data_IF_137241473642
#
_entry.id   IF_137241473642
#
_cell.length_a   1.000
_cell.length_b   1.000
_cell.length_c   1.000
_cell.angle_alpha   90.00
_cell.angle_beta   90.00
_cell.angle_gamma   90.00
#
_symmetry.space_group_name_H-M   'P 1'
#
loop_
_entity.id
_entity.type
_entity.pdbx_description
1 polymer ?
#
# COMPACT_ATOMS: atom_id res chain seq x y z
N UNK A 1 49.50 6.25 -20.37
CA UNK A 1 48.39 5.05 -19.68
C UNK A 1 48.01 5.20 -18.77
N UNK A 2 47.21 5.28 -18.13
CA UNK A 2 45.73 5.21 -18.78
C UNK A 2 44.64 3.92 -18.16
N UNK A 3 44.15 4.18 -17.13
CA UNK A 3 42.54 3.13 -17.18
C UNK A 3 42.43 3.11 -15.87
N UNK A 4 41.58 3.88 -15.09
CA UNK A 4 40.26 4.17 -14.71
C UNK A 4 39.27 3.01 -13.83
N UNK A 5 39.10 3.60 -12.96
CA UNK A 5 37.93 3.28 -12.34
C UNK A 5 36.94 4.34 -11.74
N UNK A 6 35.62 4.83 -12.42
CA UNK A 6 35.01 5.33 -11.90
C UNK A 6 34.15 4.88 -10.40
N UNK A 7 34.00 6.28 -9.59
CA UNK A 7 32.91 6.06 -8.52
C UNK A 7 31.68 6.64 -8.43
N UNK A 8 30.58 6.83 -8.96
CA UNK A 8 29.39 7.65 -8.97
C UNK A 8 28.53 7.38 -7.32
N UNK A 9 28.56 8.25 -6.92
CA UNK A 9 27.70 8.28 -5.71
C UNK A 9 27.27 9.58 -5.07
N UNK A 10 26.77 10.22 -5.96
CA UNK A 10 25.49 11.30 -5.97
C UNK A 10 23.90 10.48 -5.94
N UNK A 11 22.99 10.78 -5.05
CA UNK A 11 22.72 12.29 -4.86
C UNK A 11 21.92 11.90 -3.51
N UNK A 12 22.69 11.00 -2.47
CA UNK A 12 22.09 11.29 -1.03
C UNK A 12 22.54 12.22 -0.18
N UNK A 13 23.97 12.87 -0.36
CA UNK A 13 24.59 13.79 0.84
C UNK A 13 24.35 14.99 0.67
N UNK A 14 23.85 15.28 -0.57
CA UNK A 14 23.26 16.75 -0.83
C UNK A 14 22.29 17.21 0.17
N UNK A 15 21.07 16.34 0.37
CA UNK A 15 20.07 16.64 1.04
C UNK A 15 20.63 16.65 2.75
N UNK A 16 21.49 15.96 3.60
CA UNK A 16 21.95 16.45 4.93
C UNK A 16 22.84 17.87 4.84
N UNK A 17 23.61 18.02 3.65
CA UNK A 17 24.13 19.57 4.29
C UNK A 17 23.20 20.61 4.20
N UNK A 18 22.04 20.76 3.10
CA UNK A 18 21.04 21.43 3.73
C UNK A 18 20.32 21.45 4.87
N UNK A 19 20.24 20.93 5.63
CA UNK A 19 19.54 20.55 7.30
C UNK A 19 20.55 20.67 8.18
N UNK A 20 21.62 20.93 8.25
CA UNK A 20 22.65 21.31 9.35
C UNK A 20 23.03 23.09 9.22
N UNK A 21 22.79 23.82 8.51
CA UNK A 21 22.89 25.21 8.29
C UNK A 21 22.01 26.05 9.40
N UNK A 22 21.60 26.07 9.86
CA UNK A 22 20.19 26.74 10.40
C UNK A 22 20.51 26.80 12.12
N UNK A 23 21.31 26.21 12.95
CA UNK A 23 21.04 26.38 14.25
C UNK A 23 22.66 27.33 14.29
N UNK A 24 22.67 28.78 14.45
CA UNK A 24 23.03 29.93 15.12
C UNK A 24 22.31 30.78 15.96
N UNK A 25 22.04 30.72 16.76
CA UNK A 25 21.89 31.57 18.25
C UNK A 25 21.53 33.14 18.33
N UNK A 26 20.95 33.76 18.83
CA UNK A 26 21.50 34.78 19.22
C UNK A 26 21.10 34.62 21.39
N UNK A 27 22.41 35.57 21.51
CA UNK A 27 22.28 35.85 22.86
C UNK A 27 21.86 36.58 23.97
N UNK A 28 21.73 36.76 24.81
CA UNK A 28 21.35 37.38 25.98
C UNK A 28 21.79 38.97 26.09
N UNK A 29 21.01 39.96 26.48
CA UNK A 29 21.25 40.87 26.82
C UNK A 29 19.86 41.99 28.08
N UNK A 30 20.40 42.52 28.50
CA UNK A 30 19.66 42.69 30.02
C UNK A 30 18.73 43.95 30.09
N UNK A 31 17.42 43.97 30.56
CA UNK A 31 17.00 45.34 31.34
C UNK A 31 17.42 46.82 31.48
N UNK A 32 16.24 47.52 31.59
CA UNK A 32 15.65 47.67 32.28
C UNK A 32 13.89 48.60 31.96
N UNK A 33 13.47 48.79 33.07
CA UNK A 33 12.23 49.02 33.58
C UNK A 33 11.61 50.55 33.15
N UNK A 34 10.06 50.44 33.06
CA UNK A 34 9.56 51.80 32.93
C UNK A 34 8.20 51.55 33.03
N UNK A 35 7.27 52.13 34.09
CA UNK A 35 6.25 51.90 34.85
C UNK A 35 5.85 53.16 33.95
N UNK A 36 4.23 52.84 33.32
CA UNK A 36 3.25 53.56 32.82
C UNK A 36 1.68 53.24 32.83
N UNK A 37 1.00 53.28 33.92
CA UNK A 37 -0.61 52.89 33.53
C UNK A 37 -1.27 54.03 32.47
N UNK A 38 -2.11 53.60 31.83
CA UNK A 38 -2.80 54.68 31.08
C UNK A 38 -4.17 53.35 30.65
N UNK A 39 -5.72 54.07 30.86
CA UNK A 39 -6.93 53.20 30.60
C UNK A 39 -7.33 53.14 29.23
N UNK A 40 -8.54 52.42 28.99
CA UNK A 40 -9.04 51.99 27.76
C UNK A 40 -10.04 53.12 26.97
N UNK A 41 -9.58 52.78 25.05
CA UNK A 41 -10.25 53.42 24.60
C UNK A 41 -11.32 52.03 23.98
N UNK A 42 -12.34 53.08 23.38
CA UNK A 42 -13.69 52.44 22.91
C UNK A 42 -13.43 51.19 21.76
N UNK A 43 -14.58 50.70 21.42
CA UNK A 43 -14.64 49.58 20.44
C UNK A 43 -15.27 49.90 18.57
N UNK A 44 -13.86 49.92 17.90
CA UNK A 44 -14.00 50.63 16.63
C UNK A 44 -14.11 50.03 15.89
N UNK A 45 -15.08 49.41 15.05
CA UNK A 45 -14.36 48.34 13.28
C UNK A 45 -14.05 47.33 13.61
N UNK A 46 -15.24 46.57 13.30
CA UNK A 46 -14.71 45.21 12.77
C UNK A 46 -13.76 45.23 11.92
N UNK A 47 -12.83 44.46 11.98
CA UNK A 47 -11.55 44.04 11.11
C UNK A 47 -12.19 42.99 10.39
N UNK A 48 -12.60 42.94 9.06
CA UNK A 48 -12.95 42.27 8.25
C UNK A 48 -11.60 41.59 8.15
N UNK A 49 -11.42 40.34 8.87
CA UNK A 49 -10.09 39.63 8.78
C UNK A 49 -10.67 39.29 7.33
N UNK A 50 -9.43 39.77 6.40
CA UNK A 50 -9.30 38.98 4.84
C UNK A 50 -8.87 38.08 5.15
N UNK A 51 -10.18 36.65 4.97
CA UNK A 51 -9.51 35.37 5.52
C UNK A 51 -8.87 34.95 4.08
N UNK A 52 -7.01 35.12 4.37
CA UNK A 52 -6.47 34.56 2.49
C UNK A 52 -6.73 32.91 2.59
N UNK A 53 -7.07 32.61 1.56
CA UNK A 53 -7.54 31.57 0.91
C UNK A 53 -6.26 30.35 1.18
N UNK A 54 -6.00 29.59 1.83
CA UNK A 54 -4.65 28.32 2.35
C UNK A 54 -4.50 28.18 0.27
N UNK A 55 -3.52 28.41 -0.31
CA UNK A 55 -3.12 27.89 -1.64
C UNK A 55 -1.85 27.10 -1.63
N UNK A 56 -1.81 25.83 -1.87
CA UNK A 56 -0.48 24.78 -1.78
C UNK A 56 0.60 25.36 -2.65
N UNK A 57 0.74 26.27 -3.21
CA UNK A 57 1.90 27.19 -3.36
C UNK A 57 2.42 26.07 -4.38
N UNK A 58 1.90 25.16 -5.32
CA UNK A 58 2.93 24.29 -6.29
C UNK A 58 2.93 24.94 -7.71
N UNK A 59 3.85 25.12 -8.21
CA UNK A 59 4.19 25.92 -9.51
C UNK A 59 3.28 24.48 -10.68
N UNK A 60 2.86 25.94 -11.54
CA UNK A 60 2.12 24.30 -12.73
C UNK A 60 2.51 23.38 -13.38
N UNK A 61 3.94 23.67 -13.55
CA UNK A 61 5.01 22.63 -14.27
C UNK A 61 5.20 21.39 -12.60
N UNK A 62 5.28 21.64 -11.86
CA UNK A 62 4.86 20.50 -10.85
C UNK A 62 4.12 20.10 -10.48
N UNK A 63 2.94 20.62 -10.68
CA UNK A 63 1.87 19.57 -10.93
C UNK A 63 1.48 19.09 -12.16
N UNK A 64 1.50 19.33 -13.00
CA UNK A 64 1.79 18.55 -14.02
C UNK A 64 2.39 17.42 -14.48
N UNK A 65 4.22 17.80 -13.75
CA UNK A 65 4.56 16.39 -13.65
C UNK A 65 4.44 15.65 -12.82
N UNK A 66 3.83 15.91 -11.48
CA UNK A 66 2.99 15.13 -10.74
C UNK A 66 2.07 13.92 -11.05
N UNK A 67 0.96 14.81 -11.89
CA UNK A 67 -0.10 14.36 -12.20
C UNK A 67 0.03 13.00 -13.62
N UNK A 68 1.39 13.34 -14.29
CA UNK A 68 1.50 12.36 -15.29
C UNK A 68 1.84 10.98 -14.07
N UNK A 69 3.19 11.31 -13.54
CA UNK A 69 3.70 10.36 -13.07
C UNK A 69 2.61 9.58 -12.68
N UNK A 70 1.48 10.46 -10.98
CA UNK A 70 0.47 9.61 -10.60
C UNK A 70 -0.57 9.16 -11.48
N UNK A 71 -0.94 9.53 -12.51
CA UNK A 71 -1.76 9.61 -13.33
C UNK A 71 -1.29 8.07 -13.61
N UNK A 72 0.15 7.53 -14.16
CA UNK A 72 0.63 6.56 -15.00
C UNK A 72 0.64 5.53 -13.55
N UNK A 73 0.73 5.93 -12.37
CA UNK A 73 0.63 4.58 -11.64
C UNK A 73 -0.56 4.45 -10.96
N UNK A 74 -1.66 5.13 -11.35
CA UNK A 74 -2.84 4.80 -10.88
C UNK A 74 -3.53 3.80 -11.91
N UNK A 75 -3.32 4.42 -13.29
CA UNK A 75 -3.78 3.64 -14.38
C UNK A 75 -3.20 2.24 -13.94
N UNK A 76 -2.00 1.68 -14.14
CA UNK A 76 -1.24 0.89 -13.72
C UNK A 76 -1.76 -0.02 -12.60
N UNK A 77 -1.99 0.64 -11.46
CA UNK A 77 -2.56 -0.26 -10.44
C UNK A 77 -4.01 -0.78 -10.61
N UNK A 78 -4.97 0.16 -10.95
CA UNK A 78 -6.07 0.04 -11.30
C UNK A 78 -6.25 -1.32 -12.75
N UNK A 79 -5.77 -1.27 -13.33
CA UNK A 79 -5.63 -1.75 -15.05
C UNK A 79 -5.26 -3.21 -14.17
N UNK A 80 -3.93 -3.38 -13.58
CA UNK A 80 -3.29 -4.27 -13.47
C UNK A 80 -4.22 -5.33 -12.14
N UNK A 81 -4.27 -4.67 -10.79
CA UNK A 81 -5.65 -5.63 -10.33
C UNK A 81 -6.14 -5.71 -10.78
N UNK A 82 -7.32 -5.08 -11.49
CA UNK A 82 -8.28 -5.65 -11.69
C UNK A 82 -8.26 -6.57 -12.68
N UNK A 83 -7.16 -7.23 -13.59
CA UNK A 83 -6.69 -8.07 -14.31
C UNK A 83 -6.35 -9.15 -13.48
N UNK A 84 -5.73 -9.05 -12.12
CA UNK A 84 -5.51 -9.72 -11.49
C UNK A 84 -6.71 -10.61 -10.90
N UNK A 85 -7.79 -9.90 -10.54
CA UNK A 85 -8.81 -10.38 -10.41
C UNK A 85 -9.74 -10.94 -11.43
N UNK A 86 -9.65 -10.32 -12.43
CA UNK A 86 -10.31 -11.21 -13.47
C UNK A 86 -9.85 -12.48 -13.80
N UNK A 87 -8.49 -12.70 -13.94
CA UNK A 87 -8.06 -13.96 -14.12
C UNK A 87 -8.21 -15.00 -13.09
N UNK A 88 -7.63 -14.44 -12.06
CA UNK A 88 -8.13 -15.54 -10.99
C UNK A 88 -9.52 -16.29 -10.62
N UNK A 89 -10.39 -15.21 -10.99
CA UNK A 89 -11.59 -15.80 -10.89
C UNK A 89 -12.03 -16.72 -12.50
N UNK A 90 -11.24 -16.42 -13.81
CA UNK A 90 -12.02 -17.15 -15.14
C UNK A 90 -11.05 -18.61 -14.97
N UNK A 91 -10.13 -18.32 -14.93
CA UNK A 91 -8.87 -19.54 -14.96
C UNK A 91 -8.83 -20.63 -13.99
N UNK A 92 -9.76 -21.67 -13.99
CA UNK A 92 -9.81 -22.73 -13.10
C UNK A 92 -8.24 -23.15 -12.64
N UNK A 93 -7.72 -23.15 -13.84
CA UNK A 93 -5.78 -23.28 -13.07
C UNK A 93 -5.28 -22.58 -12.23
N UNK A 94 -5.41 -21.62 -11.86
CA UNK A 94 -5.18 -20.63 -10.62
C UNK A 94 -5.53 -21.30 -9.89
N UNK A 95 -6.88 -21.92 -9.55
CA UNK A 95 -7.54 -22.24 -8.19
C UNK A 95 -6.81 -22.98 -7.32
N UNK A 96 -6.67 -21.92 -5.98
CA UNK A 96 -5.59 -22.22 -4.72
C UNK A 96 -6.54 -21.32 -3.75
N UNK A 97 -6.28 -22.27 -2.61
CA UNK A 97 -6.79 -21.25 -1.37
C UNK A 97 -5.90 -19.92 -0.82
N UNK A 98 -5.05 -19.71 -1.51
CA UNK A 98 -3.98 -18.49 -1.51
C UNK A 98 -4.57 -17.67 -2.65
N UNK A 99 -5.05 -17.95 -3.83
CA UNK A 99 -5.66 -17.00 -4.31
C UNK A 99 -7.19 -16.30 -3.75
N UNK A 100 -7.54 -16.76 -2.59
CA UNK A 100 -8.33 -15.66 -1.85
C UNK A 100 -7.87 -14.63 -1.59
N UNK A 101 -6.35 -14.67 -0.79
CA UNK A 101 -5.84 -13.67 -0.18
C UNK A 101 -4.89 -12.60 -1.59
N UNK A 102 -4.68 -13.50 -2.64
CA UNK A 102 -4.14 -12.22 -3.29
C UNK A 102 -5.13 -11.58 -4.11
N UNK A 103 -5.92 -12.03 -4.51
CA UNK A 103 -7.66 -11.52 -4.57
C UNK A 103 -7.79 -10.49 -3.55
N UNK A 104 -8.03 -10.17 -2.19
CA UNK A 104 -8.28 -9.68 -1.35
C UNK A 104 -7.26 -8.49 -1.26
N UNK A 105 -6.07 -8.63 -1.43
CA UNK A 105 -4.64 -8.33 -2.06
C UNK A 105 -4.95 -7.11 -3.15
N UNK A 106 -5.50 -7.38 -4.55
CA UNK A 106 -5.76 -6.74 -5.64
C UNK A 106 -6.98 -5.77 -5.28
N UNK A 107 -7.90 -6.15 -4.68
CA UNK A 107 -9.37 -5.62 -4.18
C UNK A 107 -8.77 -4.59 -2.99
N UNK A 108 -7.83 -4.36 -1.93
CA UNK A 108 -7.59 -3.73 -1.42
C UNK A 108 -7.07 -2.35 -1.79
N UNK A 109 -5.81 -2.70 -3.18
CA UNK A 109 -5.61 -2.17 -3.80
C UNK A 109 -6.00 -1.15 -4.41
N UNK A 110 -7.52 -1.69 -5.27
CA UNK A 110 -8.38 -0.89 -5.70
C UNK A 110 -9.14 0.05 -5.13
N UNK A 111 -9.30 -0.36 -4.08
CA UNK A 111 -10.11 0.26 -2.71
C UNK A 111 -9.42 1.70 -2.57
N UNK A 112 -8.08 1.87 -2.80
CA UNK A 112 -7.14 2.95 -2.50
C UNK A 112 -7.15 3.52 -3.80
N UNK A 113 -6.94 2.90 -4.57
CA UNK A 113 -6.36 3.60 -6.02
C UNK A 113 -8.10 4.10 -6.51
N UNK A 114 -9.43 3.74 -6.16
CA UNK A 114 -10.26 4.22 -6.81
C UNK A 114 -11.08 5.88 -5.83
N UNK A 115 -10.44 5.05 -4.45
CA UNK A 115 -11.12 5.92 -3.36
C UNK A 115 -10.58 6.86 -3.14
N UNK A 116 -9.03 6.61 -2.20
CA UNK A 116 -8.03 7.75 -1.93
C UNK A 116 -7.46 8.64 -2.99
N UNK A 117 -6.79 8.05 -3.91
CA UNK A 117 -6.08 8.55 -4.83
C UNK A 117 -6.73 9.73 -5.92
N UNK A 118 -7.39 9.49 -6.51
CA UNK A 118 -8.07 10.93 -6.94
C UNK A 118 -8.49 12.00 -6.62
N UNK A 119 -9.08 11.80 -4.97
CA UNK A 119 -8.75 12.55 -4.20
C UNK A 119 -7.86 13.23 -4.00
N UNK A 120 -6.47 12.82 -3.43
CA UNK A 120 -5.17 13.34 -3.12
C UNK A 120 -4.94 14.07 -4.67
N UNK A 121 -5.44 13.78 -5.60
CA UNK A 121 -4.88 14.36 -7.05
C UNK A 121 -5.87 15.71 -7.32
N UNK A 122 -6.80 16.09 -6.73
CA UNK A 122 -7.97 16.62 -6.73
C UNK A 122 -7.55 17.66 -5.88
N UNK A 123 -7.20 17.17 -4.42
CA UNK A 123 -6.21 18.45 -3.60
C UNK A 123 -5.60 18.96 -3.99
N UNK A 124 -3.96 18.18 -4.57
CA UNK A 124 -3.20 18.97 -5.09
C UNK A 124 -3.01 19.72 -6.29
N UNK A 125 -4.23 19.31 -7.48
CA UNK A 125 -4.23 20.18 -8.39
C UNK A 125 -5.22 21.33 -8.05
N UNK A 126 -5.98 21.84 -6.99
CA UNK A 126 -6.90 22.64 -6.93
C UNK A 126 -6.37 23.73 -5.90
N UNK A 127 -5.35 23.17 -5.03
CA UNK A 127 -4.26 24.19 -4.51
C UNK A 127 -5.04 24.39 -2.87
N UNK A 128 -6.43 23.46 -2.88
CA UNK A 128 -7.26 23.48 -1.88
C UNK A 128 -8.22 22.13 -1.49
N UNK A 129 -8.64 22.38 -0.63
CA UNK A 129 -9.93 21.25 -0.72
C UNK A 129 -11.10 21.59 -1.53
N UNK A 130 -11.81 21.06 -1.71
CA UNK A 130 -13.46 21.52 -2.58
C UNK A 130 -14.08 20.08 -1.74
N UNK A 131 -14.51 19.30 -1.46
CA UNK A 131 -15.14 18.09 -1.34
C UNK A 131 -15.76 18.05 -0.32
N UNK A 132 -15.47 19.24 1.11
CA UNK A 132 -16.11 19.25 2.23
C UNK A 132 -15.43 18.19 3.14
N UNK A 133 -15.86 18.61 4.44
CA UNK A 133 -14.91 17.76 5.49
C UNK A 133 -15.22 16.26 5.69
N UNK A 134 -16.24 16.03 5.31
CA UNK A 134 -16.66 14.15 5.46
C UNK A 134 -16.28 13.30 4.00
N UNK A 135 -15.96 14.11 3.24
CA UNK A 135 -15.02 13.42 2.07
C UNK A 135 -13.86 13.49 2.64
N UNK A 136 -13.14 14.57 3.28
CA UNK A 136 -11.63 14.80 3.36
C UNK A 136 -11.76 13.63 4.69
N UNK A 137 -13.13 13.23 5.44
CA UNK A 137 -12.12 12.43 6.75
C UNK A 137 -12.36 10.64 5.53
N UNK A 138 -13.18 10.67 5.20
CA UNK A 138 -13.34 9.47 4.26
C UNK A 138 -12.40 9.21 3.45
N UNK A 139 -11.55 9.90 2.38
CA UNK A 139 -9.81 9.83 1.96
C UNK A 139 -8.91 9.09 3.04
N UNK A 140 -8.90 9.95 4.13
CA UNK A 140 -8.05 9.85 4.78
C UNK A 140 -8.11 8.66 5.27
N UNK A 141 -9.26 8.29 5.94
CA UNK A 141 -9.92 6.61 6.29
C UNK A 141 -9.27 5.88 5.17
N UNK A 142 -9.94 5.63 4.00
CA UNK A 142 -9.28 4.62 3.03
C UNK A 142 -8.01 4.76 2.89
N UNK A 143 -7.01 5.66 3.23
CA UNK A 143 -5.43 5.92 2.82
C UNK A 143 -4.82 4.99 4.16
N UNK A 144 -5.81 4.86 5.13
CA UNK A 144 -5.17 3.68 6.32
C UNK A 144 -5.71 2.72 6.27
N UNK A 145 -7.23 2.51 5.91
CA UNK A 145 -7.77 1.25 5.70
C UNK A 145 -7.21 0.59 4.54
N UNK A 146 -6.52 0.66 3.59
CA UNK A 146 -6.42 -0.17 2.73
C UNK A 146 -4.42 -0.88 2.94
N UNK A 147 -3.51 0.10 3.77
CA UNK A 147 -2.53 -0.40 4.15
C UNK A 147 -2.99 -1.28 4.82
N UNK A 148 -3.87 -1.42 6.00
CA UNK A 148 -4.20 -2.05 7.08
C UNK A 148 -4.63 -3.08 6.79
N UNK A 149 -5.30 -3.19 5.64
CA UNK A 149 -5.89 -4.74 5.36
C UNK A 149 -4.94 -5.62 4.50
N UNK A 150 -4.00 -4.46 3.89
CA UNK A 150 -2.72 -5.53 3.17
C UNK A 150 -1.88 -6.23 3.88
N UNK A 151 -1.84 -5.37 5.15
CA UNK A 151 -0.79 -5.74 6.60
C UNK A 151 -1.28 -7.12 6.94
N UNK A 152 -2.95 -7.22 7.48
CA UNK A 152 -2.81 -8.34 8.01
C UNK A 152 -3.65 -9.71 6.34
N UNK A 153 -3.63 -9.19 5.91
CA UNK A 153 -3.58 -10.25 4.63
C UNK A 153 -2.68 -11.21 3.78
N UNK A 154 -1.24 -10.04 4.08
CA UNK A 154 0.14 -10.44 4.09
C UNK A 154 0.32 -11.62 5.29
N UNK A 155 0.08 -11.21 6.72
CA UNK A 155 -0.13 -12.15 7.58
C UNK A 155 -0.50 -13.20 7.30
N UNK A 156 -2.20 -13.33 7.09
CA UNK A 156 -2.79 -14.61 6.35
C UNK A 156 -2.24 -15.20 5.57
N UNK A 157 -1.29 -14.64 4.37
CA UNK A 157 -0.37 -15.39 3.57
C UNK A 157 1.12 -16.44 4.32
N UNK A 158 1.31 -15.38 5.00
CA UNK A 158 2.58 -15.97 5.72
C UNK A 158 2.29 -17.17 6.78
N UNK A 159 1.07 -17.15 7.41
CA UNK A 159 0.66 -18.20 8.56
C UNK A 159 -0.14 -19.28 7.16
N UNK A 160 -0.35 -19.37 6.20
CA UNK A 160 -1.36 -20.39 5.04
C UNK A 160 0.25 -21.08 4.61
N UNK A 161 1.32 -20.57 4.32
CA UNK A 161 2.42 -20.24 4.01
C UNK A 161 3.22 -21.66 4.82
N UNK A 162 3.44 -20.69 5.98
CA UNK A 162 4.13 -21.55 7.20
C UNK A 162 3.41 -22.95 7.24
N UNK A 163 1.94 -23.08 7.34
CA UNK A 163 1.41 -24.30 7.82
C UNK A 163 1.50 -25.13 6.76
N UNK A 164 1.13 -24.64 5.28
CA UNK A 164 1.44 -25.72 4.11
C UNK A 164 2.44 -25.99 4.31
N UNK A 165 3.88 -25.45 4.37
CA UNK A 165 5.30 -26.43 3.81
C UNK A 165 5.69 -26.75 5.04
N UNK A 166 5.25 -26.47 6.29
CA UNK A 166 5.91 -27.08 7.36
C UNK A 166 4.98 -27.96 8.01
N UNK A 167 3.98 -28.31 7.37
CA UNK A 167 3.21 -29.31 7.89
C UNK A 167 1.94 -29.85 7.14
N UNK A 168 2.50 -30.70 6.23
CA UNK A 168 1.91 -30.98 5.15
C UNK A 168 0.83 -32.20 5.02
N UNK A 169 1.13 -32.87 6.15
CA UNK A 169 -0.20 -34.21 6.82
C UNK A 169 -1.15 -33.51 7.66
N UNK A 170 -1.13 -32.41 8.30
CA UNK A 170 -1.75 -32.52 9.34
C UNK A 170 -2.64 -31.10 9.30
N UNK A 171 -2.94 -29.74 8.83
CA UNK A 171 -3.83 -28.74 8.37
C UNK A 171 -3.27 -28.22 6.71
N UNK A 172 -4.30 -28.76 5.97
CA UNK A 172 -4.33 -27.37 5.09
C UNK A 172 -4.99 -26.68 4.94
N UNK A 173 -5.39 -25.24 4.90
CA UNK A 173 -6.37 -24.38 5.03
C UNK A 173 -7.08 -24.85 4.08
N UNK A 174 -8.91 -25.06 4.63
CA UNK A 174 -10.02 -24.98 3.89
C UNK A 174 -10.11 -24.03 3.63
N UNK A 175 -10.57 -23.80 1.99
CA UNK A 175 -11.12 -22.39 1.26
C UNK A 175 -12.34 -21.64 2.37
N UNK A 176 -12.93 -22.56 3.16
CA UNK A 176 -13.71 -21.74 4.46
C UNK A 176 -13.19 -20.86 5.46
N UNK A 177 -11.57 -21.97 5.85
CA UNK A 177 -10.76 -21.14 6.68
C UNK A 177 -10.09 -19.87 6.18
N UNK A 178 -9.85 -20.03 4.56
CA UNK A 178 -9.11 -18.69 3.85
C UNK A 178 -10.13 -17.66 3.79
N UNK A 179 -11.85 -17.79 3.88
CA UNK A 179 -12.64 -16.75 3.36
C UNK A 179 -12.86 -15.95 5.01
N UNK A 180 -12.39 -17.00 5.90
CA UNK A 180 -12.42 -16.36 7.08
C UNK A 180 -11.40 -15.41 7.69
N UNK A 181 -10.29 -16.13 7.14
CA UNK A 181 -8.75 -15.66 7.39
C UNK A 181 -8.76 -13.74 6.75
N UNK A 182 -9.80 -14.08 5.33
CA UNK A 182 -9.62 -13.01 4.41
C UNK A 182 -10.47 -12.09 5.85
N UNK A 183 -11.79 -12.25 5.97
CA UNK A 183 -12.71 -11.43 6.52
C UNK A 183 -11.94 -11.15 7.96
N UNK A 184 -11.34 -11.50 8.20
CA UNK A 184 -10.52 -11.19 9.70
C UNK A 184 -9.84 -10.13 9.44
N UNK A 185 -9.01 -10.26 8.24
CA UNK A 185 -7.87 -9.48 7.96
C UNK A 185 -8.66 -7.59 7.76
N UNK A 186 -10.19 -7.77 7.10
CA UNK A 186 -10.47 -6.89 6.36
C UNK A 186 -11.50 -6.03 7.70
N UNK A 187 -12.19 -6.90 9.01
CA UNK A 187 -12.57 -6.40 9.94
C UNK A 187 -11.29 -5.76 10.68
N UNK A 188 -10.06 -6.62 11.34
CA UNK A 188 -9.16 -5.82 12.17
C UNK A 188 -8.14 -3.84 11.21
N UNK A 189 -8.31 -4.20 9.87
CA UNK A 189 -7.55 -2.89 9.12
C UNK A 189 -8.26 -2.15 9.08
N UNK A 190 -10.09 -2.48 9.12
CA UNK A 190 -11.41 -1.47 9.57
C UNK A 190 -11.57 -1.08 11.00
N UNK A 191 -10.95 -1.74 11.62
CA UNK A 191 -11.30 -1.73 13.17
C UNK A 191 -9.81 -0.80 13.43
N UNK A 192 -9.08 -0.70 13.04
CA UNK A 192 -7.47 -0.26 13.50
C UNK A 192 -7.06 1.17 12.59
N UNK A 193 -8.02 1.31 11.45
CA UNK A 193 -8.40 2.11 10.96
C UNK A 193 -9.38 3.52 11.35
N UNK A 194 -10.10 2.82 12.08
CA UNK A 194 -11.01 3.91 12.44
C UNK A 194 -10.86 4.86 13.38
N UNK A 195 -9.44 5.59 13.65
CA UNK A 195 -9.48 6.81 14.67
C UNK A 195 -9.33 7.50 13.70
N UNK A 196 -8.57 7.66 12.41
CA UNK A 196 -8.46 8.21 11.07
C UNK A 196 -9.77 8.85 10.36
N UNK A 197 -11.15 8.18 11.00
CA UNK A 197 -12.22 8.97 10.74
C UNK A 197 -12.87 9.98 11.27
N UNK A 198 -11.78 9.64 12.86
CA UNK A 198 -11.91 10.89 14.09
C UNK A 198 -11.76 12.63 14.30
N UNK A 199 -10.17 12.04 13.64
CA UNK A 199 -9.07 12.82 13.81
C UNK A 199 -8.45 13.54 12.70
N UNK A 200 -9.17 12.86 11.64
CA UNK A 200 -9.09 14.06 10.44
C UNK A 200 -9.93 14.79 10.34
N UNK A 201 -10.27 16.12 9.27
CA UNK A 201 -11.67 17.38 9.52
C UNK A 201 -11.26 17.96 8.53
N UNK A 202 -12.09 18.61 7.64
CA UNK A 202 -11.39 19.80 6.97
C UNK A 202 -11.83 20.89 8.29
N UNK A 203 -10.97 21.98 8.30
CA UNK A 203 -11.44 23.66 8.95
C UNK A 203 -12.17 24.28 8.36
N UNK A 204 -12.62 25.64 8.33
CA UNK A 204 -12.88 26.32 8.22
C UNK A 204 -12.37 27.06 6.68
N UNK A 205 -10.78 26.62 6.64
CA UNK A 205 -9.94 27.56 5.36
C UNK A 205 -9.66 26.54 4.33
N UNK A 206 -10.67 25.49 4.12
CA UNK A 206 -10.64 24.38 2.91
C UNK A 206 -9.62 23.82 2.41
N UNK A 207 -8.77 23.21 3.82
CA UNK A 207 -7.82 22.68 4.16
C UNK A 207 -8.16 21.16 4.09
N UNK A 208 -7.69 20.62 4.01
CA UNK A 208 -7.69 19.03 4.42
C UNK A 208 -6.41 18.51 4.80
N UNK A 209 -6.36 18.39 6.13
CA UNK A 209 -4.77 18.08 6.81
C UNK A 209 -4.17 16.76 6.12
N UNK A 210 -2.69 16.75 5.70
CA UNK A 210 -2.25 16.21 5.20
C UNK A 210 -1.07 14.90 6.41
N UNK A 211 -1.15 15.18 7.99
CA UNK A 211 -0.62 15.00 8.68
C UNK A 211 -1.73 14.60 10.12
N UNK A 212 -1.39 14.21 10.70
CA UNK A 212 -2.08 13.88 12.26
C UNK A 212 -2.30 14.86 12.85
N UNK A 213 -3.19 15.41 13.40
CA UNK A 213 -3.05 16.83 14.23
C UNK A 213 -2.17 16.54 15.90
N UNK A 214 -1.08 17.17 15.61
CA UNK A 214 -0.53 17.38 16.97
C UNK A 214 -1.05 17.70 18.45
N UNK A 215 -2.19 16.97 18.55
CA UNK A 215 -2.97 17.09 19.57
C UNK A 215 -2.46 15.67 20.39
N UNK A 216 -2.55 15.68 21.63
CA UNK A 216 -2.77 14.16 22.39
C UNK A 216 -2.79 12.70 21.98
N UNK A 217 -4.33 13.47 21.68
CA UNK A 217 -5.21 12.09 21.55
C UNK A 217 -4.94 11.71 19.56
N UNK A 218 -4.12 12.82 19.24
CA UNK A 218 -3.91 12.54 17.72
C UNK A 218 -2.54 11.65 17.81
N UNK A 219 -1.66 11.93 18.62
CA UNK A 219 -0.09 11.43 19.05
C UNK A 219 -0.76 10.07 19.35
N UNK A 220 -0.80 10.02 20.51
CA UNK A 220 -1.44 8.79 21.28
C UNK A 220 -2.62 7.84 19.92
N UNK A 221 -3.17 8.30 19.49
CA UNK A 221 -3.95 7.33 18.33
C UNK A 221 -3.11 6.75 17.47
N UNK A 222 -2.01 7.58 16.61
CA UNK A 222 -1.28 7.76 15.95
C UNK A 222 -0.10 6.32 16.50
N UNK A 223 0.47 6.64 17.30
CA UNK A 223 1.05 5.90 18.18
C UNK A 223 0.65 4.09 17.97
N UNK A 224 -0.79 4.52 18.93
CA UNK A 224 -1.04 3.05 19.14
C UNK A 224 -1.66 2.12 18.19
N UNK A 225 -2.38 2.46 17.22
CA UNK A 225 -3.29 2.52 15.95
C UNK A 225 -2.24 1.85 14.85
N UNK A 226 -1.52 2.96 14.48
CA UNK A 226 -1.01 3.51 13.53
C UNK A 226 0.19 2.42 13.41
N UNK A 227 0.81 2.69 14.40
CA UNK A 227 2.61 2.20 14.85
C UNK A 227 2.54 0.98 15.41
N UNK A 228 1.19 0.48 16.21
CA UNK A 228 1.79 -0.71 17.13
C UNK A 228 1.15 -1.97 16.28
N UNK A 229 -0.61 -1.43 16.27
CA UNK A 229 -1.44 -2.30 16.00
C UNK A 229 -1.44 -2.38 14.41
N UNK A 230 -1.51 -1.56 13.38
CA UNK A 230 -1.16 -1.93 12.33
C UNK A 230 0.31 -2.05 11.32
N UNK A 231 1.34 -1.66 12.57
CA UNK A 231 2.32 -1.94 11.63
C UNK A 231 3.31 -3.16 12.14
N UNK A 232 3.66 -2.49 13.38
CA UNK A 232 4.94 -4.02 14.19
C UNK A 232 4.30 -5.06 14.74
N UNK A 233 3.01 -4.96 14.94
CA UNK A 233 2.59 -6.19 15.78
C UNK A 233 2.76 -7.48 14.49
N UNK A 234 1.63 -6.98 13.73
CA UNK A 234 1.53 -8.01 12.02
C UNK A 234 3.27 -8.11 11.47
N UNK A 235 3.85 -7.20 11.17
CA UNK A 235 5.11 -7.20 10.89
C UNK A 235 6.08 -8.29 11.51
N UNK A 236 6.04 -7.96 12.91
CA UNK A 236 7.24 -8.66 14.25
C UNK A 236 6.49 -10.82 13.69
N UNK A 237 5.04 -10.64 13.78
CA UNK A 237 4.36 -12.09 12.89
C UNK A 237 4.72 -12.69 11.95
N UNK A 238 4.85 -11.43 10.86
CA UNK A 238 4.89 -12.26 9.39
C UNK A 238 6.67 -12.57 9.22
N UNK A 239 7.48 -11.63 9.97
CA UNK A 239 8.86 -11.88 10.19
C UNK A 239 9.47 -13.06 10.68
N UNK A 240 8.55 -13.61 12.49
CA UNK A 240 8.63 -14.98 12.79
C UNK A 240 8.18 -16.17 12.21
N UNK A 241 7.18 -15.66 11.30
CA UNK A 241 6.68 -16.98 10.44
C UNK A 241 7.64 -17.09 8.99
N UNK A 242 7.69 -16.37 8.46
CA UNK A 242 9.02 -16.36 7.49
C UNK A 242 10.38 -16.82 7.84
N UNK A 243 11.00 -16.45 8.88
CA UNK A 243 12.37 -16.94 9.66
C UNK A 243 12.21 -18.61 10.03
N UNK A 244 11.34 -18.86 10.35
CA UNK A 244 10.79 -20.86 10.75
C UNK A 244 10.89 -21.23 9.76
N UNK A 245 9.89 -20.71 7.98
CA UNK A 245 9.64 -20.74 7.18
C UNK A 245 11.32 -21.15 6.69
N UNK A 246 12.00 -20.28 6.82
CA UNK A 246 13.33 -20.38 6.10
C UNK A 246 14.25 -21.44 6.53
N UNK A 247 14.16 -21.40 7.72
CA UNK A 247 15.27 -21.97 8.52
C UNK A 247 15.04 -23.78 8.18
N UNK A 248 13.23 -24.08 7.94
CA UNK A 248 13.08 -25.21 7.89
C UNK A 248 13.24 -25.46 6.21
N UNK A 249 12.67 -24.58 5.08
CA UNK A 249 13.54 -25.00 4.03
C UNK A 249 14.93 -25.72 3.71
N UNK A 250 16.18 -24.56 4.62
CA UNK A 250 17.64 -24.52 4.64
C UNK A 250 17.82 -26.00 5.02
N UNK A 251 17.36 -26.48 6.19
CA UNK A 251 17.81 -27.36 6.63
C UNK A 251 17.31 -28.78 5.90
N UNK A 252 15.98 -28.75 5.54
CA UNK A 252 15.58 -29.72 4.60
C UNK A 252 16.23 -30.07 3.33
N UNK A 253 16.91 -29.09 2.73
CA UNK A 253 17.44 -28.88 1.90
C UNK A 253 19.15 -29.73 1.95
N UNK A 254 19.55 -29.47 3.11
CA UNK A 254 20.53 -30.03 3.53
C UNK A 254 21.09 -31.66 3.55
N UNK A 255 19.76 -31.76 4.51
CA UNK A 255 19.31 -33.09 4.21
C UNK A 255 19.51 -34.00 2.49
N UNK A 256 18.93 -33.66 1.96
CA UNK A 256 18.55 -34.33 0.46
C UNK A 256 19.89 -34.06 -0.41
N UNK A 257 21.05 -33.20 0.13
CA UNK A 257 22.51 -33.25 -0.21
C UNK A 257 23.31 -34.51 0.52
N UNK A 258 22.74 -34.57 1.85
CA UNK A 258 23.20 -35.72 2.71
C UNK A 258 22.59 -37.20 2.26
N UNK A 259 22.07 -37.63 1.42
CA UNK A 259 21.05 -38.58 1.12
C UNK A 259 20.29 -39.61 1.62
N UNK A 260 19.95 -38.68 2.53
CA UNK A 260 18.97 -39.17 3.84
C UNK A 260 17.70 -38.62 2.86
N UNK A 261 16.66 -39.43 2.38
CA UNK A 261 15.88 -39.51 1.62
C UNK A 261 14.38 -39.41 2.27
N UNK A 262 14.61 -38.43 2.80
CA UNK A 262 12.74 -37.71 3.92
C UNK A 262 11.79 -37.95 3.15
N UNK A 263 10.89 -38.74 3.89
CA UNK A 263 9.41 -39.00 2.87
C UNK A 263 8.68 -37.55 2.82
N UNK A 264 9.13 -35.92 3.38
CA UNK A 264 8.62 -34.64 2.87
C UNK A 264 9.47 -33.96 2.13
N UNK A 265 9.55 -34.12 0.98
CA UNK A 265 10.38 -33.28 0.10
C UNK A 265 9.22 -32.23 -0.10
N UNK A 266 9.76 -31.37 0.86
CA UNK A 266 9.52 -29.72 0.43
C UNK A 266 9.45 -29.55 -1.24
N UNK A 267 8.20 -29.52 -2.01
CA UNK A 267 7.96 -29.38 -3.52
C UNK A 267 8.87 -28.11 -3.67
N UNK A 268 10.04 -27.83 -5.02
CA UNK A 268 10.61 -27.03 -4.97
C UNK A 268 9.84 -25.73 -5.72
N UNK A 269 8.20 -26.36 -6.37
CA UNK A 269 7.29 -25.34 -6.49
C UNK A 269 6.69 -24.99 -5.77
N UNK A 270 6.53 -24.97 -4.33
CA UNK A 270 5.93 -24.45 -3.22
C UNK A 270 6.82 -23.75 -2.54
N UNK A 271 7.64 -23.90 -2.21
CA UNK A 271 9.07 -23.08 -1.80
C UNK A 271 9.38 -21.69 -2.95
N UNK A 272 8.93 -21.79 -3.96
CA UNK A 272 9.28 -20.86 -5.22
C UNK A 272 7.81 -19.94 -4.74
N UNK A 273 6.81 -20.49 -4.76
CA UNK A 273 5.28 -19.59 -3.62
C UNK A 273 5.21 -18.84 -2.72
N UNK A 274 6.04 -19.43 -1.88
CA UNK A 274 6.77 -18.82 -0.35
C UNK A 274 7.51 -17.68 -0.65
N UNK A 275 8.60 -17.74 -1.82
CA UNK A 275 9.74 -16.80 -1.79
C UNK A 275 8.84 -15.67 -3.05
N UNK A 276 7.90 -15.61 -3.25
CA UNK A 276 7.17 -14.46 -4.57
C UNK A 276 6.31 -13.81 -3.14
N UNK A 277 5.63 -14.52 -2.19
CA UNK A 277 4.87 -13.80 -1.14
C UNK A 277 5.60 -12.91 -0.37
N UNK A 278 7.17 -13.63 -0.02
CA UNK A 278 8.45 -12.97 0.79
C UNK A 278 8.32 -11.09 0.30
N UNK A 279 8.63 -11.81 -1.02
CA UNK A 279 8.65 -10.75 -2.34
C UNK A 279 7.62 -9.69 -1.75
N UNK A 280 6.79 -10.14 -1.58
CA UNK A 280 5.26 -9.06 -1.81
C UNK A 280 5.39 -8.72 -0.53
N UNK A 281 5.54 -9.13 0.70
CA UNK A 281 6.51 -8.68 2.03
C UNK A 281 7.06 -7.27 2.21
N UNK A 282 7.86 -7.27 1.25
CA UNK A 282 9.40 -6.70 1.29
C UNK A 282 8.93 -5.28 0.34
N UNK A 283 8.66 -5.42 -0.64
CA UNK A 283 7.60 -4.60 -1.28
C UNK A 283 6.89 -3.36 -0.65
N UNK A 284 5.57 -3.87 -0.01
CA UNK A 284 4.75 -3.87 0.73
C UNK A 284 5.44 -2.90 1.92
N UNK A 285 6.69 -3.24 2.93
CA UNK A 285 6.81 -3.02 4.07
C UNK A 285 8.21 -1.52 3.57
N UNK A 286 8.73 -1.69 2.79
CA UNK A 286 9.83 -0.82 2.19
C UNK A 286 9.03 0.47 1.47
N UNK A 287 8.02 -0.06 1.03
CA UNK A 287 7.47 1.24 0.13
C UNK A 287 6.06 2.12 0.93
N UNK A 288 5.80 1.14 2.11
CA UNK A 288 4.39 2.20 3.13
C UNK A 288 5.69 2.74 4.45
N UNK A 289 6.76 1.80 4.81
CA UNK A 289 7.14 2.66 5.88
C UNK A 289 7.56 3.88 5.79
N UNK A 290 7.95 4.76 5.05
CA UNK A 290 8.20 6.31 4.69
C UNK A 290 7.11 6.94 5.41
N UNK A 291 5.93 6.23 4.77
CA UNK A 291 4.61 6.93 5.08
C UNK A 291 4.21 7.20 6.57
N UNK A 292 4.33 5.83 6.96
CA UNK A 292 4.24 5.62 8.63
C UNK A 292 4.74 6.07 9.29
N UNK A 293 6.02 6.78 9.32
CA UNK A 293 7.83 7.39 9.60
C UNK A 293 7.24 8.77 9.71
N UNK A 294 6.58 9.37 8.96
CA UNK A 294 6.14 10.21 8.65
C UNK A 294 5.15 10.97 9.13
N UNK A 295 4.26 10.06 9.58
CA UNK A 295 2.76 10.20 10.32
C UNK A 295 2.63 10.26 11.71
N UNK A 296 3.94 9.15 11.69
CA UNK A 296 4.30 9.52 13.33
C UNK A 296 5.37 10.39 13.99
N UNK A 297 6.13 11.10 13.14
CA UNK A 297 6.86 12.46 13.36
C UNK A 297 6.07 13.57 13.58
N UNK A 298 4.49 13.66 13.20
CA UNK A 298 3.68 14.57 13.70
C UNK A 298 4.26 15.95 12.77
N UNK A 299 4.19 15.86 11.68
CA UNK A 299 5.05 17.04 11.49
C UNK A 299 4.26 18.45 11.11
N UNK A 300 3.82 19.39 12.07
CA UNK A 300 3.21 21.30 11.64
C UNK A 300 3.20 21.05 10.33
N UNK A 301 1.98 21.80 10.22
CA UNK A 301 1.75 22.38 8.77
C UNK A 301 2.06 23.70 8.99
N UNK A 302 2.81 23.94 8.82
CA UNK A 302 3.69 25.33 8.77
C UNK A 302 3.81 26.36 7.39
N UNK A 303 4.89 25.54 6.39
CA UNK A 303 4.80 25.71 5.47
C UNK A 303 4.12 24.45 4.32
N UNK A 304 2.79 24.96 3.82
CA UNK A 304 1.86 24.57 2.74
C UNK A 304 2.47 23.62 1.97
N UNK A 305 3.71 24.57 1.19
CA UNK A 305 4.55 24.23 -0.03
C UNK A 305 5.29 22.94 0.54
N UNK A 306 6.46 22.88 1.17
CA UNK A 306 6.65 21.69 2.09
C UNK A 306 5.95 20.88 2.33
N UNK A 307 4.98 20.39 3.03
CA UNK A 307 4.22 20.13 3.63
C UNK A 307 3.54 19.21 2.34
N UNK A 308 2.80 19.71 1.79
CA UNK A 308 2.22 19.14 0.26
C UNK A 308 2.92 18.15 -0.35
N UNK A 309 4.94 18.84 -0.74
CA UNK A 309 5.78 18.40 -1.60
C UNK A 309 6.21 16.83 -1.02
N UNK A 310 6.33 17.08 0.15
CA UNK A 310 6.24 15.74 1.16
C UNK A 310 5.41 15.08 1.43
N UNK A 311 4.61 15.26 1.46
CA UNK A 311 3.24 14.34 1.66
C UNK A 311 3.04 13.71 -0.11
N UNK A 312 3.06 14.22 -1.09
CA UNK A 312 3.00 13.70 -2.26
C UNK A 312 4.49 12.67 -2.60
N UNK A 313 5.33 12.98 -2.08
CA UNK A 313 6.57 12.43 -2.36
C UNK A 313 6.72 11.10 -1.55
N UNK A 314 6.37 10.98 -0.10
CA UNK A 314 5.90 9.57 1.03
C UNK A 314 5.00 8.69 -0.13
N UNK A 315 3.62 9.17 -0.41
CA UNK A 315 2.25 8.74 -0.79
C UNK A 315 2.43 7.82 -2.39
N UNK A 316 3.84 9.10 -2.92
CA UNK A 316 4.36 8.06 -4.01
C UNK A 316 4.83 7.16 -4.16
N UNK A 317 5.31 6.95 -3.20
CA UNK A 317 6.35 5.80 -2.75
C UNK A 317 5.51 4.34 -2.02
N UNK A 318 4.60 5.23 -1.13
CA UNK A 318 3.44 3.98 -0.98
C UNK A 318 2.73 3.69 -1.74
N UNK A 319 2.09 4.66 -3.01
CA UNK A 319 1.19 3.86 -3.87
C UNK A 319 2.04 2.93 -5.08
N UNK A 320 3.36 3.22 -5.31
CA UNK A 320 3.77 2.55 -6.48
C UNK A 320 3.90 0.71 -5.48
N UNK A 321 3.61 0.67 -4.33
CA UNK A 321 3.55 -1.08 -4.16
C UNK A 321 2.27 -1.77 -4.63
N UNK A 322 1.37 -0.63 -4.91
CA UNK A 322 -0.04 -0.64 -5.83
C UNK A 322 -0.16 -1.56 -6.93
N UNK A 323 0.72 -0.63 -7.75
CA UNK A 323 1.06 -1.09 -9.39
C UNK A 323 1.99 -2.00 -9.61
N UNK A 324 2.84 -2.12 -8.23
CA UNK A 324 4.21 -3.29 -8.30
C UNK A 324 3.81 -4.82 -8.53
N UNK A 325 2.24 -5.00 -7.83
CA UNK A 325 2.10 -6.38 -6.99
C UNK A 325 1.30 -7.17 -8.55
N UNK A 326 0.29 -6.59 -9.56
CA UNK A 326 0.18 -7.25 -10.56
C UNK A 326 1.77 -7.61 -11.80
N UNK A 327 2.52 -6.85 -12.03
CA UNK A 327 3.76 -7.06 -12.01
C UNK A 327 4.84 -8.12 -12.05
N UNK A 328 5.01 -8.21 -10.71
CA UNK A 328 5.35 -9.28 -9.74
C UNK A 328 4.61 -10.73 -9.47
N UNK A 329 3.36 -10.07 -9.83
CA UNK A 329 2.13 -11.74 -9.28
C UNK A 329 2.45 -12.44 -11.11
N UNK A 330 2.36 -11.54 -12.56
CA UNK A 330 2.93 -12.29 -13.74
C UNK A 330 4.54 -13.12 -13.55
N UNK A 331 5.47 -12.44 -12.91
CA UNK A 331 6.78 -12.18 -13.15
C UNK A 331 6.82 -13.63 -12.36
N UNK A 332 5.97 -14.04 -11.20
CA UNK A 332 6.31 -15.17 -10.52
C UNK A 332 5.65 -15.88 -10.57
N UNK A 333 4.42 -15.93 -10.94
CA UNK A 333 3.15 -17.01 -11.29
C UNK A 333 2.70 -17.47 -12.50
N UNK A 334 3.52 -18.67 -12.83
CA UNK A 334 3.76 -19.02 -14.40
C UNK A 334 2.23 -19.69 -14.77
N UNK A 335 1.46 -19.89 -13.82
CA UNK A 335 -0.43 -20.48 -13.57
C UNK A 335 -0.76 -18.94 -13.99
N UNK A 336 -0.73 -17.77 -13.44
CA UNK A 336 -1.39 -16.35 -13.72
C UNK A 336 -0.78 -15.67 -15.45
N UNK A 337 0.32 -15.76 -15.56
CA UNK A 337 0.54 -15.65 -17.24
C UNK A 337 0.08 -16.62 -17.79
N UNK A 338 -0.29 -17.85 -18.11
CA UNK A 338 -0.73 -18.58 -18.79
C UNK A 338 -2.24 -18.26 -19.05
N UNK A 339 -3.11 -17.76 -17.38
CA UNK A 339 -4.45 -17.70 -17.61
C UNK A 339 -4.74 -16.05 -18.31
N UNK A 340 -3.66 -15.03 -17.77
CA UNK A 340 -3.52 -14.10 -19.02
C UNK A 340 -3.34 -14.05 -20.49
N UNK A 341 -2.75 -15.09 -20.86
CA UNK A 341 -2.55 -15.40 -22.56
C UNK A 341 -3.91 -15.54 -22.62
N UNK A 342 -4.51 -16.56 -21.76
CA UNK A 342 -6.08 -17.10 -21.83
C UNK A 342 -7.14 -16.29 -22.35
N UNK A 343 -7.43 -15.42 -21.58
CA UNK A 343 -8.04 -14.20 -21.64
C UNK A 343 -7.46 -13.01 -23.02
N UNK A 344 -6.24 -13.19 -22.93
CA UNK A 344 -6.03 -12.13 -24.93
C UNK A 344 -6.88 -12.92 -25.53
N UNK A 345 -6.57 -14.09 -25.53
CA UNK A 345 -6.58 -15.23 -27.04
C UNK A 345 -7.94 -15.00 -26.94
N UNK A 346 -8.96 -15.24 -25.91
CA UNK A 346 -10.06 -15.31 -25.93
C UNK A 346 -10.87 -13.85 -26.41
N UNK A 347 -10.39 -12.75 -26.54
CA UNK A 347 -10.64 -11.31 -26.68
C UNK A 347 -10.28 -11.28 -28.10
N UNK A 348 -8.94 -11.77 -28.57
CA UNK A 348 -8.65 -12.14 -29.71
C UNK A 348 -9.45 -12.38 -31.32
N UNK A 349 -9.88 -13.58 -30.27
CA UNK A 349 -10.87 -14.62 -30.93
C UNK A 349 -11.83 -14.96 -30.14
N UNK A 350 -13.03 -14.02 -30.29
CA UNK A 350 -14.56 -14.09 -28.90
C UNK A 350 -15.54 -15.01 -29.87
N UNK A 351 -15.58 -16.15 -28.82
CA UNK A 351 -15.98 -17.80 -29.42
C UNK A 351 -17.30 -17.41 -29.78
N UNK A 352 -17.18 -16.96 -31.38
CA UNK A 352 -18.14 -17.27 -32.57
C UNK A 352 -17.54 -19.09 -32.95
N UNK A 353 -19.01 -19.35 -32.96
CA UNK A 353 -18.80 -21.11 -33.30
C UNK A 353 -18.74 -22.32 -32.66
N UNK A 354 -19.11 -22.34 -31.23
CA UNK A 354 -18.83 -23.75 -30.46
C UNK A 354 -20.61 -23.72 -30.27
N UNK A 355 -21.41 -24.15 -31.13
CA UNK A 355 -23.01 -24.72 -31.34
C UNK A 355 -23.02 -25.38 -32.10
N UNK A 356 -21.75 -25.81 -33.48
CA UNK A 356 -22.31 -26.05 -34.61
C UNK A 356 -21.66 -27.81 -34.87
N UNK A 357 -20.88 -28.46 -33.94
CA UNK A 357 -20.44 -30.23 -33.97
C UNK A 357 -20.57 -30.39 -32.47
N UNK A 358 -22.14 -30.98 -32.51
CA UNK A 358 -22.93 -32.22 -31.50
C UNK A 358 -23.96 -32.24 -32.10
N UNK A 359 -24.83 -32.78 -33.41
CA UNK A 359 -25.63 -33.27 -33.82
C UNK A 359 -24.64 -34.13 -35.23
N UNK A 360 -23.44 -34.56 -35.71
CA UNK A 360 -23.49 -35.72 -36.66
C UNK A 360 -22.73 -36.88 -36.42
N UNK A 361 -22.82 -37.25 -35.31
CA UNK A 361 -22.06 -38.72 -35.16
C UNK A 361 -22.99 -40.01 -34.45
N UNK A 362 -24.31 -39.65 -34.32
CA UNK A 362 -25.47 -40.59 -34.10
C UNK A 362 -25.86 -41.51 -34.93
N UNK A 363 -25.27 -41.53 -36.51
CA UNK A 363 -26.02 -42.62 -37.32
C UNK A 363 -24.36 -42.88 -37.76
N UNK A 364 -23.48 -44.16 -36.91
CA UNK A 364 -22.96 -45.32 -37.24
C UNK A 364 -22.75 -45.94 -36.01
N UNK A 365 -24.06 -46.39 -35.73
CA UNK A 365 -24.26 -48.18 -34.99
C UNK A 365 -25.46 -48.88 -35.60
N UNK A 366 -25.25 -49.19 -36.70
CA UNK A 366 -25.89 -50.58 -36.83
C UNK A 366 -25.24 -51.16 -37.88
N UNK A 367 -24.57 -52.16 -37.90
CA UNK A 367 -23.89 -53.20 -38.65
C UNK A 367 -23.39 -54.82 -37.79
N UNK A 368 -24.47 -55.57 -37.02
CA UNK A 368 -24.47 -56.74 -36.83
C UNK A 368 -25.06 -57.40 -38.18
N UNK A 369 -24.34 -58.22 -38.73
CA UNK A 369 -24.30 -59.72 -39.00
C UNK A 369 -22.72 -60.38 -39.17
#
# INVERSE_FOLDING_TARGET
VSRSMDNSSGPVLLLTFLLLQNTSSPKASTLPAGYGMAEPAAPGAGSSRNRSLVEYGLRPGEIAAASVVWGALWLISVLGNFLVCLVIHRSRRTQSTTNYFVVSLACADLVGSVGSAPLLLLQLSSGRWLLGSGVCRLGRYLQYLTPGVQTYVLLAISVDRFYTLIHPLNVRVSREKAKRMTLASWLCGALFASPACFLYGSSSDHHCNFFLPSSWLGAASGVIHLSVLLLLIPSLLIILCYQNLFIYIWRNDTEDTAGRRTTNLVSRRKAKTANMFFIFVLDFFLSWLPFFVVQLWHPQETDYRKSSLLFLAITWIAFSSSASKPILFYIYNANFRRGMQGICCMWKYPRSNIYTITFSSRTAKNNHI
#
